data_IF_859716405065
#
_entry.id   IF_859716405065
#
_cell.length_a   1.000
_cell.length_b   1.000
_cell.length_c   1.000
_cell.angle_alpha   90.00
_cell.angle_beta   90.00
_cell.angle_gamma   90.00
#
_symmetry.space_group_name_H-M   'P 1'
#
loop_
_entity.id
_entity.type
_entity.pdbx_description
1 polymer ?
#
# COMPACT_ATOMS: atom_id res chain seq x y z
N UNK A 1 -10.84 21.17 -17.91
CA UNK A 1 -9.70 19.90 -18.84
C UNK A 1 -8.98 19.12 -17.71
N UNK A 2 -8.95 19.89 -16.65
CA UNK A 2 -8.82 18.80 -14.87
C UNK A 2 -9.71 18.02 -15.09
N UNK A 3 -11.60 17.96 -14.63
CA UNK A 3 -12.44 17.17 -14.77
C UNK A 3 -12.25 16.03 -15.64
N UNK A 4 -12.19 16.35 -17.04
CA UNK A 4 -12.40 14.78 -18.11
C UNK A 4 -11.05 13.63 -17.69
N UNK A 5 -10.05 14.33 -17.14
CA UNK A 5 -8.94 13.53 -16.74
C UNK A 5 -9.11 12.61 -15.66
N UNK A 6 -9.89 13.39 -14.38
CA UNK A 6 -10.35 12.51 -13.56
C UNK A 6 -12.21 11.53 -13.60
N UNK A 7 -12.18 11.83 -14.40
CA UNK A 7 -13.78 10.87 -14.89
C UNK A 7 -13.12 10.13 -15.36
N UNK A 8 -12.38 10.13 -16.24
CA UNK A 8 -11.94 8.74 -16.66
C UNK A 8 -10.78 7.95 -15.96
N UNK A 9 -10.31 8.65 -15.35
CA UNK A 9 -9.84 7.77 -13.74
C UNK A 9 -10.79 6.94 -13.03
N UNK A 10 -11.98 7.74 -12.67
CA UNK A 10 -12.88 7.32 -11.61
C UNK A 10 -13.80 6.09 -12.38
N UNK A 11 -14.14 6.61 -13.89
CA UNK A 11 -14.77 5.51 -14.65
C UNK A 11 -14.11 4.08 -14.63
N UNK A 12 -12.71 4.21 -14.68
CA UNK A 12 -11.97 3.01 -14.89
C UNK A 12 -12.02 1.94 -13.90
N UNK A 13 -11.79 3.12 -12.85
CA UNK A 13 -11.87 2.49 -11.26
C UNK A 13 -13.47 1.48 -10.97
N UNK A 14 -14.41 2.59 -11.27
CA UNK A 14 -15.50 1.70 -11.20
C UNK A 14 -16.23 0.75 -11.94
N UNK A 15 -15.18 0.58 -13.50
CA UNK A 15 -15.30 -0.84 -14.54
C UNK A 15 -14.60 -2.24 -13.66
N UNK A 16 -13.09 -1.42 -13.03
CA UNK A 16 -12.04 -2.61 -12.77
C UNK A 16 -13.28 -3.37 -11.45
N UNK A 17 -13.56 -2.80 -10.32
CA UNK A 17 -14.45 -3.09 -9.56
C UNK A 17 -15.54 -4.25 -9.61
N UNK A 18 -16.13 -3.43 -10.41
CA UNK A 18 -17.90 -4.27 -11.31
C UNK A 18 -17.12 -5.37 -12.44
N UNK A 19 -16.60 -5.56 -13.31
CA UNK A 19 -16.25 -6.37 -14.63
C UNK A 19 -15.03 -6.71 -14.36
N UNK A 20 -13.89 -6.11 -13.66
CA UNK A 20 -12.55 -7.10 -14.07
C UNK A 20 -11.69 -5.71 -15.24
N UNK A 21 -10.42 -6.63 -15.29
CA UNK A 21 -9.94 -6.53 -16.67
C UNK A 21 -10.83 -6.78 -17.92
N UNK A 22 -11.44 -7.95 -18.27
CA UNK A 22 -11.85 -8.33 -19.57
C UNK A 22 -13.12 -7.52 -19.71
N UNK A 23 -13.64 -6.52 -19.49
CA UNK A 23 -14.44 -5.34 -19.68
C UNK A 23 -14.01 -4.00 -19.62
N UNK A 24 -12.19 -4.55 -19.12
CA UNK A 24 -11.61 -2.76 -19.20
C UNK A 24 -11.29 -2.08 -21.12
N UNK A 25 -12.25 -1.79 -21.69
CA UNK A 25 -11.95 -1.09 -22.71
C UNK A 25 -12.16 0.11 -22.78
N UNK A 26 -10.88 0.98 -23.96
CA UNK A 26 -11.05 2.52 -24.17
C UNK A 26 -12.36 2.86 -24.46
N UNK A 27 -12.99 1.82 -25.43
CA UNK A 27 -14.58 2.29 -25.89
C UNK A 27 -15.95 2.46 -24.75
N UNK A 28 -15.06 1.35 -23.43
CA UNK A 28 -16.14 1.14 -22.23
C UNK A 28 -16.08 2.49 -21.28
N UNK A 29 -14.80 2.73 -20.93
CA UNK A 29 -14.40 3.81 -20.33
C UNK A 29 -14.64 5.04 -20.81
N UNK A 30 -14.66 5.18 -21.93
CA UNK A 30 -14.90 6.43 -22.66
C UNK A 30 -16.29 6.80 -21.89
N UNK A 31 -17.40 5.97 -22.74
CA UNK A 31 -18.76 5.91 -22.77
C UNK A 31 -19.33 5.76 -20.72
N UNK A 32 -18.78 4.70 -19.71
CA UNK A 32 -18.47 5.49 -18.57
C UNK A 32 -17.97 7.12 -17.92
N UNK A 33 -17.44 7.53 -18.53
CA UNK A 33 -16.72 8.51 -18.31
C UNK A 33 -17.17 9.77 -18.45
N UNK A 34 -18.49 9.51 -20.04
CA UNK A 34 -19.23 10.57 -20.56
C UNK A 34 -18.18 11.21 -21.27
N UNK A 35 -17.43 10.85 -22.28
CA UNK A 35 -16.13 11.63 -23.41
C UNK A 35 -16.04 10.72 -24.11
N UNK A 36 -15.13 11.19 -25.02
CA UNK A 36 -15.03 10.81 -26.35
C UNK A 36 -13.83 9.56 -26.31
N UNK A 37 -14.06 8.64 -26.69
CA UNK A 37 -12.50 7.69 -26.77
C UNK A 37 -11.17 8.11 -26.95
N UNK A 38 -11.25 9.09 -28.39
CA UNK A 38 -10.14 9.91 -28.55
C UNK A 38 -9.33 10.46 -27.38
N UNK A 39 -10.06 10.93 -26.08
CA UNK A 39 -9.76 11.68 -25.19
C UNK A 39 -9.20 10.93 -24.34
N UNK A 40 -9.18 10.05 -23.96
CA UNK A 40 -8.51 8.68 -23.11
C UNK A 40 -6.72 8.67 -24.05
N UNK A 41 -6.75 8.66 -25.42
CA UNK A 41 -5.33 8.17 -25.82
C UNK A 41 -5.03 10.18 -25.42
N UNK A 42 -5.24 11.00 -25.65
CA UNK A 42 -4.91 12.21 -25.22
C UNK A 42 -4.05 12.53 -24.01
N UNK A 43 -5.05 11.96 -22.84
CA UNK A 43 -4.80 11.59 -21.28
C UNK A 43 -3.77 10.73 -21.10
N UNK A 44 -3.91 9.40 -21.72
CA UNK A 44 -3.08 8.15 -21.01
C UNK A 44 -2.54 7.61 -22.30
N UNK A 45 -1.25 6.77 -22.07
CA UNK A 45 -0.56 6.51 -23.21
C UNK A 45 -0.70 5.17 -23.54
N UNK A 46 -1.29 4.45 -22.61
CA UNK A 46 -1.68 2.85 -22.88
C UNK A 46 -2.51 2.66 -21.60
N UNK A 47 -3.15 1.51 -21.87
CA UNK A 47 -4.20 1.00 -20.85
C UNK A 47 -3.44 0.97 -19.23
N UNK A 48 -2.15 0.53 -19.56
CA UNK A 48 -1.19 0.31 -18.12
C UNK A 48 -0.86 1.49 -17.54
N UNK A 49 -0.60 2.56 -17.72
CA UNK A 49 -0.52 3.76 -17.81
C UNK A 49 -2.14 4.27 -16.64
N UNK A 50 -3.27 4.25 -16.95
CA UNK A 50 -4.92 4.76 -16.90
C UNK A 50 -5.31 3.57 -15.68
N UNK A 51 -4.08 2.44 -15.39
CA UNK A 51 -4.52 1.50 -14.35
C UNK A 51 -3.25 1.93 -13.19
N UNK A 52 -2.56 2.14 -13.23
CA UNK A 52 -1.85 3.17 -12.75
C UNK A 52 -2.28 3.93 -12.13
N UNK A 53 -2.78 5.09 -13.00
CA UNK A 53 -3.59 6.18 -12.23
C UNK A 53 -4.74 5.95 -11.16
N UNK A 54 -4.68 4.52 -11.34
CA UNK A 54 -6.45 4.46 -10.38
C UNK A 54 -5.37 3.74 -9.08
N UNK A 55 -4.67 2.88 -9.44
CA UNK A 55 -3.92 2.33 -8.08
C UNK A 55 -3.37 3.71 -7.25
N UNK A 56 -2.86 4.98 -7.76
CA UNK A 56 -1.90 6.06 -7.31
C UNK A 56 -2.95 6.61 -6.38
N UNK A 57 -4.31 6.71 -7.34
CA UNK A 57 -5.55 7.01 -6.44
C UNK A 57 -5.69 6.85 -5.24
N UNK A 58 -6.05 5.31 -5.26
CA UNK A 58 -6.28 4.88 -4.06
C UNK A 58 -5.16 4.83 -2.85
N UNK A 59 -3.84 4.73 -3.32
CA UNK A 59 -2.61 4.45 -2.53
C UNK A 59 -2.71 6.20 -1.89
N UNK A 60 -3.03 7.05 -2.23
CA UNK A 60 -2.35 8.61 -2.43
C UNK A 60 -2.55 9.04 -0.67
N UNK A 61 -3.16 8.72 0.10
CA UNK A 61 -3.52 8.73 1.60
C UNK A 61 -2.39 8.05 2.00
N UNK A 62 -1.93 6.93 1.94
CA UNK A 62 -0.61 6.14 2.46
C UNK A 62 0.38 6.69 1.53
N UNK A 63 0.61 6.92 0.79
CA UNK A 63 2.09 7.90 -0.16
C UNK A 63 2.27 9.35 0.87
N UNK A 64 1.55 9.78 1.28
CA UNK A 64 1.30 10.87 1.85
C UNK A 64 2.36 10.91 3.52
N UNK A 65 1.19 9.70 3.87
CA UNK A 65 1.09 9.24 5.31
C UNK A 65 3.14 9.10 5.51
N UNK A 66 3.36 8.19 4.36
CA UNK A 66 4.67 7.70 4.53
C UNK A 66 5.58 8.77 4.08
N UNK A 67 5.36 9.49 3.71
CA UNK A 67 6.16 11.31 2.95
C UNK A 67 6.46 11.69 4.54
N UNK A 68 5.02 11.67 5.09
CA UNK A 68 5.19 12.81 6.19
C UNK A 68 5.80 12.01 7.84
N UNK A 69 6.25 10.62 7.61
CA UNK A 69 6.59 9.76 8.41
C UNK A 69 8.09 10.17 9.14
N UNK A 70 9.04 10.83 8.47
CA UNK A 70 10.22 11.46 9.26
C UNK A 70 9.57 12.71 9.73
N UNK A 71 8.52 12.79 9.80
CA UNK A 71 8.13 14.28 10.57
C UNK A 71 7.58 13.79 12.40
N UNK A 72 7.30 12.30 12.34
CA UNK A 72 6.70 11.88 13.50
C UNK A 72 8.17 11.12 14.64
N UNK A 73 9.33 11.56 14.10
CA UNK A 73 10.71 10.73 14.45
C UNK A 73 10.43 11.21 15.89
N UNK A 74 10.58 10.49 16.74
CA UNK A 74 11.00 11.22 18.44
C UNK A 74 9.30 11.81 18.71
N UNK A 75 8.31 11.38 18.04
CA UNK A 75 6.79 11.77 18.50
C UNK A 75 6.02 10.75 19.01
N UNK A 76 4.91 10.92 19.44
CA UNK A 76 3.91 10.00 20.08
C UNK A 76 5.04 8.57 20.42
N UNK A 77 4.39 7.28 20.69
CA UNK A 77 5.08 6.04 20.84
C UNK A 77 5.29 5.56 19.51
N UNK A 78 6.70 4.82 19.68
CA UNK A 78 7.06 4.03 18.53
C UNK A 78 5.60 3.25 17.80
N UNK A 79 5.20 2.32 19.25
CA UNK A 79 3.73 1.60 18.90
C UNK A 79 2.80 2.07 18.22
N UNK A 80 2.59 3.24 18.59
CA UNK A 80 1.21 4.19 17.76
C UNK A 80 1.71 4.56 16.38
N UNK A 81 2.72 5.08 15.97
CA UNK A 81 3.27 5.45 14.78
C UNK A 81 3.20 3.99 13.93
N UNK A 82 3.80 3.17 14.57
CA UNK A 82 3.71 1.74 13.72
C UNK A 82 2.38 1.49 13.41
N UNK A 83 1.60 1.51 14.37
CA UNK A 83 0.03 1.22 14.24
C UNK A 83 -0.46 1.90 13.25
N UNK A 84 -0.36 3.19 13.34
CA UNK A 84 -0.70 4.12 11.71
C UNK A 84 -0.20 3.77 10.86
N UNK A 85 0.77 4.00 10.40
CA UNK A 85 1.49 3.00 9.18
C UNK A 85 0.74 1.86 8.53
N UNK A 86 1.11 0.92 9.64
CA UNK A 86 0.62 -0.64 9.24
C UNK A 86 -1.10 -0.35 8.34
N UNK A 87 -1.65 0.19 9.40
CA UNK A 87 -3.42 0.31 9.22
C UNK A 87 -3.46 0.73 7.92
N UNK A 88 -2.85 2.69 7.44
CA UNK A 88 -2.79 2.97 6.05
C UNK A 88 -2.32 1.78 5.31
N UNK A 89 -1.45 1.15 4.96
CA UNK A 89 -0.87 0.03 4.27
C UNK A 89 -1.66 -0.84 4.13
N UNK A 90 -2.74 -1.63 4.97
CA UNK A 90 -3.59 -2.72 4.92
C UNK A 90 -4.78 -2.02 4.25
N UNK A 91 -5.41 -0.80 4.78
CA UNK A 91 -6.73 -0.25 4.14
C UNK A 91 -6.30 0.22 2.33
N UNK A 92 -4.73 0.62 1.69
CA UNK A 92 -4.63 0.73 0.58
C UNK A 92 -4.91 -0.29 -0.18
N UNK A 93 -3.91 -1.58 0.22
CA UNK A 93 -3.66 -3.27 -0.22
C UNK A 93 -4.87 -3.43 -0.06
N UNK A 94 -5.83 -3.98 0.94
CA UNK A 94 -7.27 -4.18 0.75
C UNK A 94 -8.10 -3.71 -0.43
N UNK A 95 -8.15 -2.22 -0.96
CA UNK A 95 -8.63 -1.92 -1.80
C UNK A 95 -7.88 -1.69 -3.54
N UNK A 96 -6.76 -2.13 -3.55
CA UNK A 96 -5.77 -2.31 -4.87
C UNK A 96 -5.38 -3.74 -4.85
N UNK A 97 -5.55 -4.94 -4.14
CA UNK A 97 -5.67 -6.25 -3.94
C UNK A 97 -6.00 -6.87 -5.58
N UNK A 98 -7.26 -6.72 -5.77
CA UNK A 98 -8.44 -7.20 -6.88
C UNK A 98 -7.77 -6.31 -8.15
N UNK A 99 -7.35 -5.36 -8.15
CA UNK A 99 -6.64 -4.81 -9.18
C UNK A 99 -5.28 -5.18 -9.40
N UNK A 100 -4.62 -5.71 -8.60
CA UNK A 100 -3.11 -5.92 -8.73
C UNK A 100 -3.39 -7.79 -9.32
N UNK A 101 -4.47 -8.57 -8.63
CA UNK A 101 -4.38 -10.32 -9.05
C UNK A 101 -4.88 -9.42 -10.55
N UNK A 102 -5.49 -9.10 -11.37
CA UNK A 102 -5.96 -9.25 -12.74
C UNK A 102 -4.54 -8.44 -13.20
N UNK A 103 -3.75 -7.50 -12.76
CA UNK A 103 -2.47 -6.97 -13.54
C UNK A 103 -1.67 -8.47 -13.48
N UNK A 104 -1.38 -8.87 -12.68
CA UNK A 104 -0.60 -10.25 -12.06
C UNK A 104 -1.31 -11.44 -13.11
N UNK A 105 -2.23 -11.46 -13.71
CA UNK A 105 -2.99 -12.52 -14.81
C UNK A 105 -2.18 -12.22 -15.93
N UNK A 106 -1.98 -10.86 -16.61
CA UNK A 106 -1.87 -10.28 -18.05
C UNK A 106 -0.59 -9.75 -17.65
N UNK A 107 0.19 -10.90 -18.23
CA UNK A 107 2.32 -10.42 -18.48
C UNK A 107 2.46 -9.43 -19.24
N UNK A 108 1.25 -8.73 -20.51
CA UNK A 108 1.72 -7.30 -21.00
C UNK A 108 1.56 -6.61 -19.79
N UNK A 109 0.27 -6.37 -19.43
CA UNK A 109 0.39 -5.80 -18.41
C UNK A 109 1.02 -5.26 -17.61
N UNK A 110 1.58 -6.35 -16.89
CA UNK A 110 2.05 -6.60 -15.55
C UNK A 110 3.80 -5.86 -15.80
N UNK A 111 4.33 -6.20 -16.94
CA UNK A 111 5.79 -5.93 -17.19
C UNK A 111 5.55 -4.12 -17.72
N UNK A 112 4.81 -3.71 -18.30
CA UNK A 112 4.23 -2.18 -18.61
C UNK A 112 4.32 -1.21 -17.23
N UNK A 113 3.12 -2.59 -16.52
CA UNK A 113 3.11 -1.14 -15.31
C UNK A 113 4.50 -1.85 -14.32
N UNK A 114 5.48 -2.98 -14.57
CA UNK A 114 6.11 -2.34 -13.35
C UNK A 114 7.63 -0.90 -14.05
N UNK A 115 7.12 -1.12 -15.20
CA UNK A 115 7.83 0.08 -16.06
C UNK A 115 7.78 1.32 -15.74
N UNK A 116 6.65 1.53 -15.69
CA UNK A 116 6.13 2.79 -15.16
C UNK A 116 6.38 2.87 -13.75
N UNK A 117 6.19 2.37 -12.93
CA UNK A 117 5.97 2.18 -11.38
C UNK A 117 7.69 2.32 -11.01
N UNK A 118 8.77 2.37 -12.02
CA UNK A 118 9.93 2.22 -11.70
C UNK A 118 10.54 3.56 -12.17
N UNK A 119 9.54 3.88 -13.20
CA UNK A 119 10.39 5.63 -14.11
C UNK A 119 9.48 6.85 -12.49
N UNK A 120 8.36 6.30 -12.46
CA UNK A 120 7.95 7.19 -11.36
C UNK A 120 8.49 6.90 -10.02
N UNK A 121 9.25 6.32 -9.58
CA UNK A 121 10.07 5.94 -8.46
C UNK A 121 8.80 5.36 -6.86
N UNK A 122 8.21 4.84 -7.55
CA UNK A 122 6.81 4.42 -6.60
C UNK A 122 6.79 2.92 -6.57
N UNK A 123 6.17 2.77 -5.40
CA UNK A 123 5.63 0.92 -5.76
C UNK A 123 6.53 0.85 -4.14
N UNK A 124 5.99 -0.63 -3.93
CA UNK A 124 6.44 -1.03 -2.56
C UNK A 124 7.84 -0.91 -1.93
N UNK A 125 8.84 -0.92 -3.12
CA UNK A 125 10.18 -0.85 -2.76
C UNK A 125 10.74 0.48 -2.09
N UNK A 126 10.08 1.40 -3.06
CA UNK A 126 10.11 2.93 -1.94
C UNK A 126 9.85 3.30 -0.79
N UNK A 127 8.49 2.33 -0.68
CA UNK A 127 7.55 2.94 0.83
C UNK A 127 8.26 1.76 1.70
N UNK A 128 8.70 0.55 1.83
CA UNK A 128 9.77 -0.03 2.39
C UNK A 128 11.05 0.83 2.92
N UNK A 129 11.74 1.02 2.01
CA UNK A 129 12.73 2.06 2.18
C UNK A 129 12.54 3.55 2.82
N UNK A 130 11.80 4.28 2.73
CA UNK A 130 10.77 5.15 3.71
C UNK A 130 10.71 4.87 4.85
N UNK A 131 9.89 3.51 5.01
CA UNK A 131 9.67 3.01 6.91
C UNK A 131 10.90 2.51 7.02
N UNK A 132 12.22 2.11 6.97
CA UNK A 132 13.83 2.18 6.75
C UNK A 132 14.34 3.40 7.32
N UNK A 133 13.85 4.25 6.73
CA UNK A 133 14.88 5.72 7.14
C UNK A 133 14.05 5.92 8.39
N UNK A 134 12.59 5.73 8.60
CA UNK A 134 12.17 6.17 10.05
C UNK A 134 12.48 5.56 10.98
N UNK A 135 12.69 3.74 11.13
CA UNK A 135 13.15 2.74 12.19
C UNK A 135 14.31 3.12 12.25
N UNK A 136 15.51 3.56 11.12
CA UNK A 136 17.11 3.98 11.73
C UNK A 136 17.01 5.16 12.49
N UNK A 137 16.24 6.11 12.27
CA UNK A 137 15.70 7.31 13.11
C UNK A 137 15.55 7.29 14.37
N UNK A 138 14.35 6.76 14.36
CA UNK A 138 13.82 5.84 15.91
C UNK A 138 15.18 5.14 16.89
N UNK A 139 15.78 4.58 15.67
CA UNK A 139 16.96 3.47 16.63
C UNK A 139 18.00 4.78 17.24
N UNK A 140 18.16 5.71 16.31
CA UNK A 140 19.49 6.25 16.95
C UNK A 140 19.00 7.95 17.95
N UNK A 141 17.64 7.53 18.26
CA UNK A 141 17.38 8.06 19.63
C UNK A 141 17.35 7.01 20.37
N UNK A 142 17.25 6.10 20.02
CA UNK A 142 17.46 4.93 21.54
C UNK A 142 16.17 4.21 21.77
N UNK A 143 15.21 4.59 20.57
CA UNK A 143 13.61 4.30 20.89
C UNK A 143 13.30 2.79 20.16
N UNK A 144 14.11 2.26 19.58
CA UNK A 144 14.88 0.71 19.12
C UNK A 144 15.87 0.54 19.46
N UNK A 145 15.90 -0.87 19.55
CA UNK A 145 17.29 -1.55 19.92
C UNK A 145 18.51 -1.35 18.78
N UNK A 146 19.40 -1.14 18.92
CA UNK A 146 20.77 -1.56 18.10
C UNK A 146 21.17 -2.33 17.40
N UNK A 147 20.45 -3.56 18.30
CA UNK A 147 20.59 -5.20 17.71
C UNK A 147 19.68 -5.36 16.15
N UNK A 148 18.65 -4.35 16.24
CA UNK A 148 17.69 -4.64 14.87
C UNK A 148 18.15 -4.25 13.77
N UNK A 149 17.95 -4.78 12.77
CA UNK A 149 18.06 -4.46 11.56
C UNK A 149 16.74 -3.93 11.11
N UNK A 150 17.21 -2.60 10.88
CA UNK A 150 15.65 -1.77 10.40
C UNK A 150 15.47 -2.18 9.04
N UNK A 151 16.01 -2.53 8.34
CA UNK A 151 15.31 -2.83 6.83
C UNK A 151 14.51 -4.19 6.54
N UNK A 152 15.15 -5.06 8.07
CA UNK A 152 14.44 -6.48 7.74
C UNK A 152 13.38 -6.35 8.61
N UNK A 153 13.52 -5.27 9.69
CA UNK A 153 11.81 -4.86 10.18
C UNK A 153 11.40 -4.41 9.32
N UNK A 154 11.29 -3.24 8.49
CA UNK A 154 10.42 -2.31 7.71
C UNK A 154 10.03 -3.38 6.64
N UNK A 155 10.71 -4.27 6.08
CA UNK A 155 9.87 -5.60 5.25
C UNK A 155 8.81 -6.34 6.24
N UNK A 156 9.16 -6.62 7.11
CA UNK A 156 8.37 -7.63 8.06
C UNK A 156 7.29 -6.93 7.99
N UNK A 157 7.51 -5.17 8.48
CA UNK A 157 6.01 -4.72 8.69
C UNK A 157 5.16 -4.71 7.50
N UNK A 158 6.11 -4.29 6.56
CA UNK A 158 4.68 -4.06 5.23
C UNK A 158 4.46 -5.54 5.02
N UNK A 159 5.10 -6.42 4.96
CA UNK A 159 4.88 -7.94 4.78
C UNK A 159 3.48 -8.56 5.23
N UNK A 160 3.51 -7.87 6.40
CA UNK A 160 2.36 -8.60 7.43
C UNK A 160 1.26 -7.98 6.79
N UNK A 161 1.65 -5.85 6.83
CA UNK A 161 -0.12 -5.62 6.51
C UNK A 161 -0.60 -5.90 5.01
N UNK A 162 0.26 -6.09 4.09
CA UNK A 162 0.01 -6.93 2.71
C UNK A 162 -0.67 -8.33 2.39
N UNK A 163 -0.35 -8.83 3.70
CA UNK A 163 -0.85 -10.05 3.44
C UNK A 163 -2.00 -10.06 4.77
N UNK A 164 -2.06 -9.73 5.54
CA UNK A 164 -3.32 -9.31 6.33
C UNK A 164 -4.74 -9.06 5.39
N UNK A 165 -4.03 -7.96 4.78
CA UNK A 165 -5.44 -7.22 3.52
C UNK A 165 -5.66 -8.40 2.31
N UNK A 166 -4.74 -8.76 1.90
CA UNK A 166 -5.10 -10.30 0.95
C UNK A 166 -5.53 -11.57 1.73
N UNK A 167 -5.56 -11.62 2.86
CA UNK A 167 -5.63 -12.85 3.44
C UNK A 167 -7.52 -12.51 3.80
N UNK A 168 -8.02 -11.01 4.25
CA UNK A 168 -9.51 -10.90 4.34
C UNK A 168 -9.87 -10.76 2.98
N UNK A 169 -9.11 -9.95 2.54
CA UNK A 169 -9.87 -9.95 0.50
C UNK A 169 -10.41 -11.31 0.08
N UNK A 170 -9.61 -12.54 0.54
CA UNK A 170 -9.86 -13.89 0.01
C UNK A 170 -10.54 -14.31 0.82
N UNK A 171 -10.62 -14.59 2.23
CA UNK A 171 -11.84 -15.34 3.15
C UNK A 171 -13.00 -14.42 2.70
N UNK A 172 -13.21 -13.30 2.15
CA UNK A 172 -14.60 -12.88 2.03
C UNK A 172 -15.21 -12.02 3.30
N UNK A 173 -13.97 -11.84 4.42
CA UNK A 173 -14.35 -11.45 6.23
C UNK A 173 -14.69 -9.92 5.50
N UNK A 174 -15.74 -9.75 6.27
CA UNK A 174 -15.81 -8.19 6.41
C UNK A 174 -15.20 -7.11 7.22
N UNK A 175 -14.77 -6.32 6.72
CA UNK A 175 -13.67 -5.87 7.55
C UNK A 175 -13.93 -4.84 8.52
N UNK A 176 -13.92 -5.48 9.43
CA UNK A 176 -14.37 -4.25 10.78
C UNK A 176 -12.86 -3.56 11.04
N UNK A 177 -13.06 -2.34 11.43
CA UNK A 177 -11.77 -1.66 11.71
C UNK A 177 -11.61 -2.08 13.24
N UNK A 178 -11.77 -2.29 13.93
CA UNK A 178 -11.38 -2.02 15.28
C UNK A 178 -11.01 -3.81 15.15
N UNK A 179 -11.25 -4.71 14.74
CA UNK A 179 -10.70 -6.26 14.78
C UNK A 179 -9.03 -5.82 13.99
N UNK A 180 -9.26 -5.31 12.64
CA UNK A 180 -7.95 -4.96 12.11
C UNK A 180 -7.12 -4.23 13.05
N UNK A 181 -7.31 -3.19 13.56
CA UNK A 181 -6.52 -2.81 14.34
C UNK A 181 -6.01 -3.22 15.61
N UNK A 182 -6.51 -4.02 15.90
CA UNK A 182 -6.51 -4.98 17.23
C UNK A 182 -5.42 -6.11 16.86
N UNK A 183 -5.48 -6.49 15.76
CA UNK A 183 -4.77 -7.65 15.16
C UNK A 183 -3.37 -7.06 14.65
N UNK A 184 -3.58 -6.08 14.31
CA UNK A 184 -2.38 -5.24 13.85
C UNK A 184 -1.32 -5.03 15.03
N UNK A 185 -1.75 -4.44 16.28
CA UNK A 185 -1.50 -3.76 17.42
C UNK A 185 -0.58 -5.13 18.28
N UNK A 186 -1.81 -6.32 17.62
CA UNK A 186 -0.51 -7.78 18.40
C UNK A 186 -0.02 -8.28 17.51
N UNK A 187 0.62 -7.77 16.78
CA UNK A 187 1.70 -7.92 15.64
C UNK A 187 2.96 -7.25 15.77
N UNK A 188 2.40 -5.34 16.12
CA UNK A 188 3.73 -4.96 16.81
C UNK A 188 4.15 -5.12 17.64
N UNK A 189 3.23 -5.52 19.13
CA UNK A 189 3.42 -6.24 20.40
C UNK A 189 4.77 -7.32 20.14
N UNK A 190 4.04 -8.40 19.43
CA UNK A 190 4.71 -9.59 19.45
C UNK A 190 6.36 -8.81 18.85
N UNK A 191 6.29 -8.49 17.79
CA UNK A 191 7.43 -7.92 17.16
C UNK A 191 8.31 -7.39 17.93
N UNK A 192 7.66 -6.17 19.05
CA UNK A 192 8.28 -5.61 20.25
C UNK A 192 9.19 -6.17 21.19
N UNK A 193 7.98 -7.07 21.73
CA UNK A 193 8.66 -8.22 22.85
C UNK A 193 10.01 -9.39 22.57
N UNK A 194 10.12 -9.42 21.22
CA UNK A 194 11.04 -10.60 20.46
C UNK A 194 10.43 -11.95 20.87
N UNK A 195 11.19 -12.80 20.43
CA UNK A 195 10.58 -14.37 20.20
C UNK A 195 11.60 -15.27 21.53
N UNK A 196 12.08 -14.50 21.79
CA UNK A 196 13.43 -14.98 22.63
C UNK A 196 13.24 -15.27 24.05
N UNK A 197 12.87 -15.85 24.54
CA UNK A 197 12.67 -16.05 26.75
C UNK A 197 13.92 -15.33 27.16
N UNK A 198 12.76 -14.17 27.42
CA UNK A 198 13.93 -13.82 28.87
C UNK A 198 14.37 -14.16 29.53
N UNK A 199 15.50 -13.94 29.87
CA UNK A 199 16.58 -14.85 30.69
C UNK A 199 15.95 -14.24 32.33
N UNK A 200 15.67 -15.37 32.97
CA UNK A 200 15.43 -15.32 33.67
C UNK A 200 15.88 -14.84 35.40
N UNK A 201 15.31 -13.69 36.01
CA UNK A 201 16.38 -12.79 36.81
C UNK A 201 17.46 -13.01 37.94
N UNK A 202 18.57 -13.40 37.92
CA UNK A 202 19.50 -14.25 38.96
C UNK A 202 18.85 -13.81 40.02
N UNK A 203 18.75 -15.03 41.02
CA UNK A 203 18.29 -14.97 42.21
C UNK A 203 19.35 -14.49 42.81
N UNK A 204 18.87 -13.47 43.81
CA UNK A 204 20.05 -13.13 44.60
C UNK A 204 20.41 -14.25 45.62
#
# INVERSE_FOLDING_TARGET
MIGNRQNIIDATDRLLQTHGLARLTTREIAREAGVAEGLIYHHFKDKAELIFEVIETRVRETKNYMQNLPLEVGKNTLSKNLEDVLLSVYHAHYEITPIINTVFADQKLRVRLQEIVKERNMGPRYAIEELEVYLSAEQRLGRLSDAIDTGVLAKCLWMISIQSAMLDRWTGNEVDEASVSAEIRKYIQTLMTGFAPRPKPKKR
#
